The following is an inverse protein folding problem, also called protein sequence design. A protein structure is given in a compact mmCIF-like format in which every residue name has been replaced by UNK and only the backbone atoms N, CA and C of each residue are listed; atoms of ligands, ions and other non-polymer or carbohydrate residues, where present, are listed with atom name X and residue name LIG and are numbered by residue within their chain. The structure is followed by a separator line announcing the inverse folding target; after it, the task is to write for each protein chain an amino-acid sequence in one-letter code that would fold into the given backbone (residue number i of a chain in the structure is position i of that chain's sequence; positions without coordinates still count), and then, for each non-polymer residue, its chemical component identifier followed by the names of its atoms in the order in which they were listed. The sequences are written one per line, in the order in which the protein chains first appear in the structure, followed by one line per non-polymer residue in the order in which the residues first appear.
data_IF_767365114821
#
_entry.id   IF_767365114821
#
_cell.length_a   1.000
_cell.length_b   1.000
_cell.length_c   1.000
_cell.angle_alpha   90.00
_cell.angle_beta   90.00
_cell.angle_gamma   90.00
#
_symmetry.space_group_name_H-M   'P 1'
#
loop_
_entity.id
_entity.type
_entity.pdbx_description
1 polymer ?
#
# COMPACT_ATOMS: atom_id res chain seq x y z
N UNK A 1 -6.84 -4.87 9.85
CA UNK A 1 -7.00 -3.77 8.69
C UNK A 1 -8.32 -5.31 8.03
N UNK A 2 -9.57 -5.23 7.99
CA UNK A 2 -10.20 -6.36 7.13
C UNK A 2 -9.91 -6.18 5.80
N UNK A 3 -9.71 -7.70 5.05
CA UNK A 3 -9.08 -7.63 3.61
C UNK A 3 -10.02 -7.08 2.75
N UNK A 4 -11.55 -7.16 2.77
CA UNK A 4 -12.33 -6.43 2.10
C UNK A 4 -12.07 -5.08 1.54
N UNK A 5 -11.85 -3.59 3.27
CA UNK A 5 -11.36 -2.61 2.88
C UNK A 5 -9.95 -2.67 2.10
N UNK A 6 -9.35 -3.40 2.10
CA UNK A 6 -8.23 -3.35 0.94
C UNK A 6 -8.35 -3.33 -0.23
N UNK A 7 -9.23 -4.53 -0.58
CA UNK A 7 -9.61 -4.90 -1.87
C UNK A 7 -10.22 -4.28 -2.49
N UNK A 8 -10.88 -3.50 -1.78
CA UNK A 8 -12.11 -2.40 -2.18
C UNK A 8 -11.19 -1.47 -2.73
N UNK A 9 -10.50 -0.58 -1.96
CA UNK A 9 -9.43 -0.15 -2.28
C UNK A 9 -8.71 0.08 -3.68
N UNK A 10 -7.56 -1.25 -3.39
CA UNK A 10 -7.15 -1.44 -4.85
C UNK A 10 -7.97 -1.97 -6.23
N UNK A 11 -9.35 -2.30 -5.86
CA UNK A 11 -9.74 -2.20 -6.80
C UNK A 11 -10.47 -0.50 -7.77
N UNK A 12 -10.55 0.00 -6.48
CA UNK A 12 -11.06 1.70 -7.41
C UNK A 12 -9.92 2.10 -7.76
N UNK A 13 -8.33 1.91 -6.68
CA UNK A 13 -7.15 2.33 -7.55
C UNK A 13 -6.74 1.96 -8.58
N UNK A 14 -7.40 0.76 -8.79
CA UNK A 14 -6.68 -0.29 -10.63
C UNK A 14 -7.94 0.66 -11.64
N UNK A 15 -9.05 0.81 -11.27
CA UNK A 15 -9.87 0.94 -12.02
C UNK A 15 -9.13 2.45 -12.55
N UNK A 16 -8.43 3.23 -11.96
CA UNK A 16 -8.01 4.62 -12.59
C UNK A 16 -6.78 5.04 -12.86
N UNK A 17 -6.13 4.02 -12.34
CA UNK A 17 -4.50 4.01 -12.21
C UNK A 17 -3.81 2.78 -13.33
N UNK A 18 -4.65 1.49 -13.52
CA UNK A 18 -4.68 0.75 -14.60
C UNK A 18 -4.11 -0.38 -13.56
N UNK A 19 -4.68 -1.66 -14.03
CA UNK A 19 -4.44 -2.60 -13.59
C UNK A 19 -3.06 -3.45 -12.87
N UNK A 20 -2.23 -3.57 -14.07
CA UNK A 20 -0.79 -3.67 -14.05
C UNK A 20 -0.28 -2.72 -13.36
N UNK A 21 0.22 -1.46 -12.96
CA UNK A 21 0.59 -0.61 -11.96
C UNK A 21 -0.09 -0.74 -11.11
N UNK A 22 -0.96 -1.25 -10.29
CA UNK A 22 -1.71 -1.80 -8.94
C UNK A 22 -0.83 -2.79 -8.12
N UNK A 23 -0.94 -3.42 -9.35
CA UNK A 23 -0.63 -4.73 -9.00
C UNK A 23 0.98 -5.18 -8.53
N UNK A 24 2.11 -4.46 -9.13
CA UNK A 24 3.30 -4.38 -9.49
C UNK A 24 3.49 -3.33 -8.69
N UNK A 25 3.03 -2.58 -8.40
CA UNK A 25 3.73 -1.23 -7.48
C UNK A 25 3.17 -0.83 -6.07
N UNK A 26 1.66 -1.05 -5.99
CA UNK A 26 1.32 -0.68 -4.45
C UNK A 26 1.61 -1.56 -3.68
N UNK A 27 2.30 -0.76 -2.68
CA UNK A 27 2.94 -1.26 -1.23
C UNK A 27 0.95 -1.18 -0.36
N UNK A 28 0.65 -2.53 -0.38
CA UNK A 28 -0.27 -2.91 0.66
C UNK A 28 -0.12 -2.50 2.28
N UNK A 29 0.88 -2.38 2.52
CA UNK A 29 1.57 -2.17 3.72
C UNK A 29 1.33 -0.65 3.64
N UNK A 30 1.76 0.34 3.36
CA UNK A 30 1.76 1.68 3.27
C UNK A 30 0.05 2.26 3.45
N UNK A 31 -0.61 1.51 2.31
CA UNK A 31 -2.33 1.63 2.47
C UNK A 31 -2.73 1.61 3.71
N UNK A 32 -2.35 0.00 4.28
CA UNK A 32 -3.33 -0.26 5.30
C UNK A 32 -2.77 0.65 6.51
N UNK A 33 -1.53 1.09 6.49
CA UNK A 33 -0.91 1.95 7.26
C UNK A 33 -1.65 3.55 7.74
N UNK A 34 -1.82 4.05 6.27
CA UNK A 34 -2.52 5.75 6.03
C UNK A 34 -3.70 5.20 6.62
N UNK A 35 -4.40 4.13 6.37
CA UNK A 35 -5.91 4.12 7.18
C UNK A 35 -5.95 3.90 8.12
N UNK A 36 -5.01 3.22 9.38
CA UNK A 36 -4.94 2.59 10.36
C UNK A 36 -4.53 4.22 11.37
N UNK A 37 -3.72 4.63 10.81
CA UNK A 37 -2.81 6.37 11.25
C UNK A 37 -4.28 7.39 11.45
N UNK A 38 -4.65 7.59 10.30
CA UNK A 38 -5.70 8.53 9.92
C UNK A 38 -7.10 8.04 10.49
N UNK A 39 -8.04 7.06 10.50
CA UNK A 39 -9.10 6.58 10.82
C UNK A 39 -9.70 6.96 12.68
N UNK A 40 -8.24 7.01 13.58
CA UNK A 40 -9.00 7.19 14.96
C UNK A 40 -8.64 8.77 14.84
N UNK A 41 -8.07 9.34 13.78
CA UNK A 41 -8.50 11.34 13.56
C UNK A 41 -9.74 11.67 13.55
N UNK A 42 -9.98 10.81 12.32
CA UNK A 42 -10.99 11.66 11.72
C UNK A 42 -12.32 10.89 12.59
N UNK A 43 -12.51 9.71 12.91
CA UNK A 43 -13.31 8.97 14.12
C UNK A 43 -13.44 10.72 15.05
N UNK A 44 -12.98 10.90 15.65
CA UNK A 44 -13.21 11.97 16.49
C UNK A 44 -13.36 13.38 15.50
N UNK A 45 -12.69 13.90 14.49
CA UNK A 45 -13.29 15.11 13.53
C UNK A 45 -14.54 14.90 12.75
N UNK A 46 -15.21 13.53 12.48
CA UNK A 46 -16.42 13.55 11.85
C UNK A 46 -17.52 13.02 12.69
N UNK A 47 -18.57 13.84 12.64
CA UNK A 47 -19.97 13.12 13.66
C UNK A 47 -20.59 12.13 12.94
N UNK A 48 -21.05 11.36 13.34
CA UNK A 48 -21.59 10.00 12.65
C UNK A 48 -22.52 9.92 12.14
N UNK A 49 -23.60 11.14 12.09
CA UNK A 49 -24.26 10.97 11.37
C UNK A 49 -24.05 11.98 9.48
N UNK A 50 -22.69 12.08 9.58
CA UNK A 50 -22.51 12.07 8.43
C UNK A 50 -21.80 11.18 7.59
N UNK A 51 -21.69 9.94 8.19
CA UNK A 51 -21.49 8.06 7.35
C UNK A 51 -22.96 7.81 6.51
N UNK A 52 -24.07 8.59 7.08
CA UNK A 52 -25.62 8.13 6.84
C UNK A 52 -25.51 8.21 5.56
N UNK A 53 -25.40 9.13 5.42
CA UNK A 53 -25.54 9.44 3.72
C UNK A 53 -24.91 7.84 2.74
N UNK A 54 -23.91 7.56 2.89
CA UNK A 54 -23.55 6.37 2.26
C UNK A 54 -24.19 4.81 2.67
N UNK A 55 -25.12 4.72 3.78
CA UNK A 55 -25.93 3.38 3.82
C UNK A 55 -27.17 3.55 3.14
N UNK A 56 -28.30 4.70 2.88
CA UNK A 56 -28.42 4.60 1.84
C UNK A 56 -28.27 4.89 -0.09
N UNK A 57 -27.16 5.11 -0.12
CA UNK A 57 -26.57 5.26 -1.07
C UNK A 57 -26.74 3.72 -2.20
N UNK A 58 -26.55 3.87 -3.48
CA UNK A 58 -26.27 2.91 -4.34
C UNK A 58 -25.08 2.43 -4.46
N UNK A 59 -25.15 1.01 -4.73
CA UNK A 59 -23.46 0.07 -5.23
C UNK A 59 -22.95 1.12 -6.29
N UNK A 60 -23.77 1.52 -7.34
CA UNK A 60 -23.09 2.12 -8.28
C UNK A 60 -22.90 3.56 -7.88
N UNK A 61 -23.49 4.85 -7.47
CA UNK A 61 -23.32 5.89 -6.93
C UNK A 61 -22.04 5.93 -5.41
N UNK A 62 -21.51 4.53 -4.98
CA UNK A 62 -20.96 4.29 -4.26
C UNK A 62 -19.53 3.91 -4.74
N UNK A 63 -20.03 3.31 -5.87
CA UNK A 63 -18.85 3.06 -7.05
C UNK A 63 -18.07 4.10 -7.65
N UNK A 64 -18.82 5.42 -8.05
CA UNK A 64 -18.72 6.30 -9.05
C UNK A 64 -17.52 6.98 -7.93
N UNK A 65 -17.96 7.72 -6.28
CA UNK A 65 -17.72 8.19 -5.62
C UNK A 65 -15.79 7.42 -5.49
N UNK A 66 -16.27 6.40 -4.87
CA UNK A 66 -14.74 5.45 -4.94
C UNK A 66 -13.83 5.77 -6.27
N UNK A 67 -14.73 5.89 -7.21
CA UNK A 67 -13.56 6.03 -8.35
C UNK A 67 -13.03 7.70 -8.43
N UNK A 68 -13.76 8.87 -8.01
CA UNK A 68 -13.82 10.08 -8.00
C UNK A 68 -12.28 10.55 -6.80
N UNK A 69 -12.26 9.63 -5.48
CA UNK A 69 -11.77 9.89 -4.86
C UNK A 69 -10.33 8.64 -5.04
N UNK A 70 -10.49 8.15 -6.05
CA UNK A 70 -8.96 7.36 -6.05
C UNK A 70 -8.48 8.40 -7.56
N UNK A 71 -9.21 9.05 -8.32
CA UNK A 71 -8.12 9.97 -8.81
C UNK A 71 -7.49 11.02 -8.33
N UNK A 72 -7.73 11.11 -7.18
CA UNK A 72 -6.96 12.45 -6.44
C UNK A 72 -5.93 11.75 -5.14
N UNK A 73 -6.15 10.46 -5.32
CA UNK A 73 -4.81 9.61 -4.69
C UNK A 73 -3.61 10.73 -5.10
N UNK A 74 -2.82 10.69 -4.03
CA UNK A 74 -1.28 11.06 -4.66
C UNK A 74 -0.92 9.68 -4.28
N UNK A 75 -0.64 8.79 -5.55
CA UNK A 75 0.01 7.32 -6.03
C UNK A 75 1.31 6.93 -5.35
N UNK A 76 2.39 8.08 -5.77
CA UNK A 76 3.99 8.03 -5.36
C UNK A 76 3.97 7.63 -3.76
N UNK A 77 3.11 8.19 -3.04
CA UNK A 77 3.29 8.19 -1.82
C UNK A 77 2.93 6.60 -1.19
N UNK A 78 2.23 5.83 -2.03
CA UNK A 78 1.82 4.14 -1.70
C UNK A 78 2.34 3.39 -2.41
N UNK A 79 3.74 3.61 -3.51
CA UNK A 79 4.21 2.30 -4.14
C UNK A 79 5.09 2.22 -3.46
N UNK A 80 5.63 0.73 -3.71
CA UNK A 80 6.49 0.47 -3.34
C UNK A 80 7.93 0.89 -3.17
N UNK A 81 9.24 1.41 -2.53
CA UNK A 81 10.08 1.81 -2.06
C UNK A 81 10.88 0.93 -3.14
N UNK A 82 11.85 1.55 -4.26
CA UNK A 82 13.19 0.73 -5.54
C UNK A 82 13.55 -0.39 -4.68
N UNK A 83 13.68 -1.30 -4.67
CA UNK A 83 14.76 -2.39 -3.66
C UNK A 83 15.90 -2.37 -4.76
N UNK A 84 16.74 -1.53 -4.04
CA UNK A 84 18.27 -1.59 -4.83
C UNK A 84 18.31 -2.92 -4.07
N UNK A 85 18.73 -3.68 -5.36
CA UNK A 85 19.94 -5.15 -5.39
C UNK A 85 20.85 -4.97 -4.93
N UNK A 86 21.63 -5.28 -3.43
CA UNK A 86 22.57 -5.26 -2.58
C UNK A 86 23.59 -5.84 -3.85
N UNK A 87 24.48 -5.34 -4.52
CA UNK A 87 25.82 -5.25 -4.89
C UNK A 87 26.75 -5.81 -4.34
N UNK A 88 27.00 -7.29 -4.19
CA UNK A 88 28.25 -7.55 -3.44
C UNK A 88 28.92 -7.52 -3.76
N UNK A 89 29.80 -6.55 -2.80
CA UNK A 89 30.88 -6.03 -2.45
C UNK A 89 32.37 -7.31 -1.96
N UNK A 90 32.93 -7.84 -3.25
CA UNK A 90 34.39 -8.93 -2.84
C UNK A 90 34.87 -7.86 -1.37
N UNK A 91 35.37 -6.94 -1.17
CA UNK A 91 35.91 -6.15 -0.13
C UNK A 91 35.49 -6.32 0.87
N UNK A 92 34.11 -6.32 1.33
CA UNK A 92 33.34 -6.50 2.09
C UNK A 92 32.06 -7.72 2.31
N UNK A 93 33.08 -8.63 2.27
CA UNK A 93 32.41 -10.39 2.84
C UNK A 93 31.71 -9.76 4.00
N UNK A 94 30.26 -10.91 3.94
CA UNK A 94 29.70 -10.68 5.32
C UNK A 94 30.19 -11.79 6.14
N UNK A 95 30.51 -11.47 7.24
CA UNK A 95 31.40 -12.44 8.59
C UNK A 95 31.06 -13.77 8.10
N UNK A 96 29.47 -14.35 7.92
CA UNK A 96 29.16 -15.46 7.79
C UNK A 96 29.41 -16.07 7.02
N UNK A 97 29.95 -15.62 5.72
CA UNK A 97 30.21 -15.75 4.58
C UNK A 97 32.18 -16.23 4.49
N UNK A 98 32.16 -15.24 4.78
CA UNK A 98 34.02 -14.80 5.16
C UNK A 98 34.45 -16.47 5.90
N UNK A 99 33.87 -16.01 6.88
CA UNK A 99 34.06 -17.34 7.45
C UNK A 99 34.16 -18.66 7.40
N UNK A 100 33.19 -19.17 6.39
CA UNK A 100 33.45 -20.57 5.38
C UNK A 100 33.92 -20.57 4.24
N UNK A 101 34.86 -19.69 4.07
CA UNK A 101 35.56 -19.48 2.59
C UNK A 101 36.69 -20.24 3.62
N UNK A 102 37.02 -19.29 4.59
CA UNK A 102 38.37 -19.47 5.20
C UNK A 102 38.86 -20.42 5.52
N UNK A 103 37.83 -21.71 5.91
CA UNK A 103 37.94 -22.55 6.50
C UNK A 103 37.75 -23.98 5.51
N UNK A 104 37.73 -23.53 4.16
CA UNK A 104 37.98 -24.10 2.81
C UNK A 104 39.34 -24.14 2.34
N UNK A 105 40.34 -23.17 2.54
CA UNK A 105 41.55 -23.04 1.97
C UNK A 105 42.86 -23.74 2.34
N UNK A 106 43.20 -24.66 2.21
CA UNK A 106 44.21 -25.50 2.31
C UNK A 106 45.86 -24.74 3.38
#
# INVERSE_FOLDING_TARGET
MAFNILSTIKSALKEVHGVEKIDSELSSYYVVEEVQSNFRGMEVAIEAEAWFCFSEMTVRGFADILRSWAAKVNLKRFLKSPQRKKVYDPKHPHLSTFRLNSKKSP
#
